data_IF_195429468919
#
_entry.id   IF_195429468919
#
_cell.length_a   1.000
_cell.length_b   1.000
_cell.length_c   1.000
_cell.angle_alpha   90.00
_cell.angle_beta   90.00
_cell.angle_gamma   90.00
#
_symmetry.space_group_name_H-M   'P 1'
#
loop_
_entity.id
_entity.type
_entity.pdbx_description
1 polymer ?
#
# COMPACT_ATOMS: atom_id res chain seq x y z
N UNK A 1 -16.31 -8.07 -1.68
CA UNK A 1 -16.24 -6.71 -3.05
C UNK A 1 -16.17 -6.99 -4.50
N UNK A 2 -16.48 -6.34 -5.39
CA UNK A 2 -16.10 -6.78 -6.84
C UNK A 2 -14.89 -6.38 -6.77
N UNK A 3 -13.98 -7.29 -7.33
CA UNK A 3 -12.21 -7.09 -7.52
C UNK A 3 -12.43 -6.51 -9.18
N UNK A 4 -13.20 -6.40 -9.81
CA UNK A 4 -12.80 -5.74 -10.94
C UNK A 4 -12.90 -4.06 -10.55
N UNK A 5 -14.39 -3.67 -10.12
CA UNK A 5 -14.53 -2.38 -9.63
C UNK A 5 -13.15 -1.99 -8.95
N UNK A 6 -12.47 -2.93 -7.86
CA UNK A 6 -11.90 -2.26 -7.20
C UNK A 6 -10.30 -1.82 -8.62
N UNK A 7 -10.04 -3.11 -9.07
CA UNK A 7 -9.01 -2.79 -10.33
C UNK A 7 -9.14 -1.80 -10.54
N UNK A 8 -10.28 -1.48 -11.17
CA UNK A 8 -10.48 -0.31 -12.27
C UNK A 8 -10.48 0.89 -11.36
N UNK A 9 -11.04 1.19 -10.21
CA UNK A 9 -11.07 2.63 -9.29
C UNK A 9 -9.39 3.10 -8.97
N UNK A 10 -8.69 1.92 -8.90
CA UNK A 10 -6.85 2.03 -8.44
C UNK A 10 -6.32 2.36 -9.75
N UNK A 11 -6.74 1.76 -10.93
CA UNK A 11 -6.50 2.12 -12.42
C UNK A 11 -6.27 3.65 -13.13
N UNK A 12 -7.80 3.94 -12.54
CA UNK A 12 -7.99 5.44 -12.59
C UNK A 12 -7.29 6.25 -12.20
N UNK A 13 -7.02 6.18 -10.84
CA UNK A 13 -5.78 7.23 -9.79
C UNK A 13 -4.51 7.05 -10.80
N UNK A 14 -3.74 5.64 -11.16
CA UNK A 14 -2.37 5.81 -11.31
C UNK A 14 -2.41 6.52 -13.26
N UNK A 15 -3.73 6.42 -13.53
CA UNK A 15 -3.63 7.10 -15.36
C UNK A 15 -4.06 8.72 -15.05
N UNK A 16 -4.73 9.06 -13.85
CA UNK A 16 -4.68 10.48 -13.77
C UNK A 16 -4.40 11.01 -12.50
N UNK A 17 -3.17 11.40 -12.45
CA UNK A 17 -2.34 12.38 -11.51
C UNK A 17 -3.41 13.53 -10.93
N UNK A 18 -4.14 14.16 -11.70
CA UNK A 18 -4.95 15.09 -11.14
C UNK A 18 -6.20 14.89 -10.59
N UNK A 19 -6.91 13.78 -10.55
CA UNK A 19 -7.75 13.02 -10.09
C UNK A 19 -7.15 12.90 -8.42
N UNK A 20 -6.10 11.79 -9.01
CA UNK A 20 -5.35 11.69 -7.86
C UNK A 20 -5.08 12.91 -6.20
N UNK A 21 -4.66 14.01 -6.81
CA UNK A 21 -4.18 14.99 -6.02
C UNK A 21 -5.58 15.70 -5.54
N UNK A 22 -6.49 16.05 -6.07
CA UNK A 22 -8.14 16.41 -6.04
C UNK A 22 -8.19 15.67 -5.00
N UNK A 23 -8.26 13.85 -4.92
CA UNK A 23 -8.97 13.47 -3.65
C UNK A 23 -7.98 13.01 -2.51
N UNK A 24 -6.72 13.34 -2.84
CA UNK A 24 -5.44 13.45 -1.55
C UNK A 24 -5.50 14.30 -0.81
N UNK A 25 -5.79 15.83 -1.56
CA UNK A 25 -6.08 17.02 -0.92
C UNK A 25 -7.49 16.93 0.27
N UNK A 26 -8.59 16.51 -0.54
CA UNK A 26 -9.54 16.56 0.15
C UNK A 26 -10.12 15.18 1.06
N UNK A 27 -9.41 14.09 0.96
CA UNK A 27 -9.91 13.14 1.68
C UNK A 27 -10.18 13.54 3.44
N UNK A 28 -10.97 12.81 3.76
CA UNK A 28 -11.12 12.30 5.40
C UNK A 28 -10.34 11.95 6.03
N UNK A 29 -9.38 12.61 7.01
CA UNK A 29 -8.39 12.37 8.20
C UNK A 29 -9.08 12.02 9.18
N UNK A 30 -9.91 11.20 9.49
CA UNK A 30 -10.03 10.38 10.58
C UNK A 30 -9.22 9.73 11.02
N UNK A 31 -9.19 9.20 12.18
CA UNK A 31 -7.98 8.73 13.13
C UNK A 31 -8.15 6.71 12.77
N UNK A 32 -7.08 6.92 11.57
CA UNK A 32 -7.06 5.29 10.47
C UNK A 32 -5.67 5.05 11.97
N UNK A 33 -6.28 3.70 12.34
CA UNK A 33 -5.01 3.09 13.36
C UNK A 33 -4.58 2.40 12.14
N UNK A 34 -2.70 2.74 12.27
CA UNK A 34 -1.68 2.51 10.98
C UNK A 34 -0.77 1.60 12.03
N UNK A 35 0.03 0.40 11.30
CA UNK A 35 0.75 -0.48 11.78
C UNK A 35 1.47 -0.88 10.73
N UNK A 36 3.04 -0.30 11.15
CA UNK A 36 4.20 -0.36 9.64
C UNK A 36 4.74 -1.58 10.64
N UNK A 37 5.34 -2.24 9.43
CA UNK A 37 6.27 -3.48 9.73
C UNK A 37 6.99 -3.47 8.28
N UNK A 38 8.82 -3.01 8.98
CA UNK A 38 9.24 -3.23 8.39
C UNK A 38 11.20 -4.20 8.80
N UNK A 39 10.90 -5.56 7.66
CA UNK A 39 11.66 -6.51 7.67
C UNK A 39 13.30 -6.50 6.75
N UNK A 40 13.57 -5.08 6.89
CA UNK A 40 14.44 -4.96 5.96
C UNK A 40 15.72 -5.27 6.81
N UNK A 41 16.08 -6.28 7.38
CA UNK A 41 17.49 -6.34 8.70
C UNK A 41 18.56 -6.61 8.51
N UNK A 42 18.48 -7.87 7.17
CA UNK A 42 20.01 -8.49 7.22
C UNK A 42 20.47 -9.19 5.54
N UNK A 43 19.84 -9.21 4.87
CA UNK A 43 20.27 -9.46 3.49
C UNK A 43 19.35 -8.41 2.77
N UNK A 44 19.68 -8.34 1.17
CA UNK A 44 19.06 -7.59 0.50
C UNK A 44 17.96 -8.32 0.28
N UNK A 45 16.84 -9.26 0.51
CA UNK A 45 15.98 -9.65 0.40
C UNK A 45 15.23 -9.00 1.57
N UNK A 46 14.33 -7.80 1.06
CA UNK A 46 13.46 -7.06 1.90
C UNK A 46 11.94 -7.20 2.07
N UNK A 47 10.98 -7.30 2.81
CA UNK A 47 9.90 -7.04 2.92
C UNK A 47 9.25 -5.92 3.68
N UNK A 48 8.29 -4.81 2.80
CA UNK A 48 7.94 -3.83 4.00
C UNK A 48 6.63 -3.97 4.12
N UNK A 49 5.36 -4.25 5.13
CA UNK A 49 4.04 -4.61 5.05
C UNK A 49 3.80 -3.28 6.16
N UNK A 50 2.77 -2.25 4.99
CA UNK A 50 1.90 -0.78 6.34
C UNK A 50 0.25 -2.14 5.58
N UNK A 51 0.19 -1.86 7.49
CA UNK A 51 -1.40 -2.21 7.50
C UNK A 51 -2.64 -1.25 7.87
N UNK A 52 -3.20 -0.63 7.32
CA UNK A 52 -3.92 0.11 7.61
C UNK A 52 -5.41 -0.42 8.29
N UNK A 53 -6.45 0.08 9.47
CA UNK A 53 -7.62 -0.21 9.52
C UNK A 53 -8.63 0.50 9.36
N UNK A 54 -9.67 0.11 8.76
CA UNK A 54 -10.98 0.73 7.71
C UNK A 54 -12.29 0.35 8.74
N UNK A 55 -13.41 0.86 8.81
CA UNK A 55 -14.75 0.53 8.94
C UNK A 55 -14.98 0.23 7.52
N UNK A 56 -15.23 -1.34 7.39
CA UNK A 56 -16.47 -1.89 6.26
C UNK A 56 -16.60 -0.67 5.04
N UNK A 57 -17.84 -0.55 5.62
CA UNK A 57 -18.22 0.38 4.42
C UNK A 57 -17.65 1.34 3.94
N UNK A 58 -16.28 2.09 4.78
CA UNK A 58 -16.00 2.99 4.64
C UNK A 58 -15.35 2.77 3.29
N UNK A 59 -14.37 1.16 3.51
CA UNK A 59 -13.58 0.74 2.46
C UNK A 59 -14.65 0.61 1.08
N UNK A 60 -16.04 0.13 1.03
CA UNK A 60 -16.95 -0.37 0.45
C UNK A 60 -17.01 0.73 -0.56
N UNK A 61 -16.86 1.95 0.32
CA UNK A 61 -17.32 3.35 -0.17
C UNK A 61 -16.41 4.25 -1.10
N UNK A 62 -14.65 4.36 -0.33
CA UNK A 62 -14.03 5.21 -0.42
C UNK A 62 -12.49 4.23 -1.19
N UNK A 63 -12.21 3.66 -1.68
CA UNK A 63 -11.31 2.66 -2.35
C UNK A 63 -10.32 3.45 -2.95
N UNK A 64 -10.70 4.60 -3.79
CA UNK A 64 -9.43 5.54 -3.94
C UNK A 64 -9.41 6.54 -2.94
N UNK A 65 -9.86 6.55 -1.54
CA UNK A 65 -9.40 7.39 -0.61
C UNK A 65 -8.29 6.16 0.23
N UNK A 66 -8.67 4.92 0.22
CA UNK A 66 -8.27 4.08 0.94
C UNK A 66 -6.83 3.47 0.38
N UNK A 67 -6.66 3.69 -0.97
CA UNK A 67 -5.24 3.53 -2.05
C UNK A 67 -4.61 4.33 -1.76
N UNK A 68 -5.01 5.76 -1.90
CA UNK A 68 -4.04 6.95 -1.51
C UNK A 68 -3.43 6.88 0.31
N UNK A 69 -4.44 7.05 0.75
CA UNK A 69 -3.76 7.08 2.54
C UNK A 69 -3.23 5.64 2.41
N UNK A 70 -3.38 4.38 1.99
CA UNK A 70 -2.62 3.46 2.03
C UNK A 70 -0.71 3.45 1.40
N UNK A 71 -0.51 4.34 0.30
CA UNK A 71 0.31 5.25 -0.39
C UNK A 71 1.22 5.77 0.27
N UNK A 72 0.32 6.98 1.09
CA UNK A 72 1.20 7.80 1.19
C UNK A 72 1.91 7.48 2.86
N UNK A 73 1.48 6.56 3.31
CA UNK A 73 1.33 6.29 4.69
C UNK A 73 2.78 5.72 4.67
N UNK A 74 2.86 4.57 3.68
CA UNK A 74 3.71 3.61 3.26
C UNK A 74 4.88 4.27 2.82
N UNK A 75 5.06 5.18 2.41
CA UNK A 75 6.01 6.47 1.98
C UNK A 75 6.29 7.03 3.46
N UNK A 76 5.82 7.53 4.30
CA UNK A 76 5.93 8.54 5.54
C UNK A 76 6.53 7.85 6.33
N UNK A 77 6.46 6.55 6.43
CA UNK A 77 6.69 5.66 6.92
C UNK A 77 8.35 5.37 6.97
N UNK A 78 8.32 4.80 5.92
CA UNK A 78 9.98 4.43 5.17
C UNK A 78 10.82 5.76 4.89
N UNK A 79 10.26 7.59 4.17
CA UNK A 79 11.14 7.62 4.85
C UNK A 79 11.04 9.15 6.48
N UNK A 80 10.93 8.34 7.26
CA UNK A 80 10.62 8.70 8.51
C UNK A 80 10.25 10.28 8.54
N UNK A 81 9.38 10.36 7.93
CA UNK A 81 8.63 11.91 7.59
C UNK A 81 8.29 12.59 9.05
N UNK A 82 8.46 13.64 9.50
CA UNK A 82 8.41 14.32 10.45
C UNK A 82 7.42 14.98 10.57
N UNK A 83 6.46 14.69 8.99
CA UNK A 83 5.07 15.76 8.64
C UNK A 83 3.72 14.57 8.77
N UNK A 84 3.09 14.31 9.78
CA UNK A 84 1.61 13.85 9.10
C UNK A 84 1.10 14.49 8.00
N UNK A 85 0.98 13.79 7.12
CA UNK A 85 0.12 14.41 5.41
C UNK A 85 -1.43 14.61 6.24
N UNK A 86 -1.52 13.33 7.09
CA UNK A 86 -3.15 13.13 7.46
C UNK A 86 -3.31 14.42 8.65
N UNK A 87 -2.23 15.37 9.00
CA UNK A 87 -2.86 16.05 10.21
C UNK A 87 -2.23 17.53 9.72
N UNK A 88 -2.05 17.90 8.44
CA UNK A 88 -1.48 18.88 8.10
C UNK A 88 -3.17 19.75 7.40
N UNK A 89 -3.03 21.25 7.13
CA UNK A 89 -3.96 21.66 5.98
C UNK A 89 -4.27 21.54 4.55
N UNK A 90 -5.22 21.68 4.17
CA UNK A 90 -5.74 21.28 2.92
C UNK A 90 -4.82 22.37 1.80
N UNK A 91 -4.52 23.35 2.65
CA UNK A 91 -3.23 24.40 1.29
C UNK A 91 -1.98 23.74 1.45
N UNK A 92 -1.66 23.01 2.51
CA UNK A 92 -0.46 22.44 2.77
C UNK A 92 -0.67 21.24 2.10
N UNK A 93 -1.19 20.24 2.00
CA UNK A 93 -1.60 18.85 1.55
C UNK A 93 -1.18 19.41 0.00
N UNK A 94 -2.04 20.70 -0.97
CA UNK A 94 -2.09 21.23 -2.03
C UNK A 94 -0.62 21.04 -2.89
N UNK A 95 -0.21 21.68 -1.57
CA UNK A 95 1.50 22.17 -1.99
C UNK A 95 2.51 20.99 -1.67
N UNK A 96 2.28 20.15 -0.89
CA UNK A 96 2.84 18.57 -0.89
C UNK A 96 2.71 17.80 -2.02
N UNK A 97 1.40 17.84 -2.88
CA UNK A 97 1.02 17.12 -3.58
C UNK A 97 1.30 17.86 -5.19
N UNK A 98 1.55 19.03 -4.85
CA UNK A 98 2.28 19.55 -5.93
C UNK A 98 4.02 19.99 -6.09
N UNK A 99 4.46 18.72 -5.49
CA UNK A 99 6.36 18.53 -5.02
C UNK A 99 6.06 16.97 -5.75
N UNK A 100 7.58 17.19 -6.90
CA UNK A 100 7.64 15.82 -8.00
C UNK A 100 7.76 14.68 -7.20
N UNK A 101 8.27 14.86 -6.19
CA UNK A 101 8.45 13.87 -4.75
C UNK A 101 7.05 12.53 -4.73
N UNK A 102 5.74 13.37 -4.71
CA UNK A 102 4.55 12.95 -4.69
C UNK A 102 4.17 12.72 -5.36
N UNK A 103 4.41 12.88 -6.26
CA UNK A 103 3.73 12.31 -7.70
C UNK A 103 4.89 11.13 -7.97
N UNK A 104 5.80 10.63 -7.45
CA UNK A 104 6.91 9.69 -7.45
C UNK A 104 6.73 8.66 -7.15
N UNK A 105 5.79 8.95 -5.75
CA UNK A 105 5.12 7.78 -5.02
C UNK A 105 4.38 6.85 -5.73
N UNK A 106 3.21 7.68 -6.17
CA UNK A 106 2.51 7.16 -7.68
C UNK A 106 2.75 6.71 -8.73
N UNK A 107 4.28 6.47 -9.41
CA UNK A 107 4.61 6.63 -10.36
C UNK A 107 5.76 5.20 -10.54
N UNK A 108 5.05 4.38 -11.70
CA UNK A 108 5.75 3.16 -11.22
C UNK A 108 6.37 2.66 -12.39
N UNK A 109 7.68 2.68 -12.29
CA UNK A 109 8.75 2.05 -13.27
C UNK A 109 8.15 1.03 -14.28
N UNK A 110 7.37 0.17 -13.77
CA UNK A 110 6.63 -1.07 -14.61
C UNK A 110 5.62 -0.83 -13.73
N UNK A 111 4.65 0.00 -14.41
CA UNK A 111 3.15 -0.42 -13.93
C UNK A 111 2.27 -1.95 -14.22
N UNK A 112 1.91 -2.79 -13.59
CA UNK A 112 1.96 -4.26 -14.04
C UNK A 112 -0.06 -4.54 -13.40
N UNK A 113 -0.68 -4.07 -12.67
CA UNK A 113 -1.91 -3.85 -12.25
C UNK A 113 -2.52 -5.46 -12.73
N UNK A 114 -2.20 -6.42 -11.88
CA UNK A 114 -2.83 -7.67 -12.00
C UNK A 114 -3.28 -8.02 -10.59
N UNK A 115 -4.21 -9.39 -10.97
CA UNK A 115 -4.66 -9.97 -9.82
C UNK A 115 -3.83 -11.05 -9.24
N UNK A 116 -3.76 -11.40 -7.91
CA UNK A 116 -2.29 -11.87 -7.92
C UNK A 116 -3.17 -13.38 -7.08
N UNK A 117 -3.11 -14.27 -7.14
CA UNK A 117 -3.58 -15.59 -6.30
C UNK A 117 -3.27 -15.77 -5.38
N UNK A 118 -3.89 -16.26 -4.27
CA UNK A 118 -3.60 -15.70 -3.20
C UNK A 118 -2.17 -17.36 -2.48
N UNK A 119 -2.50 -18.05 -3.26
CA UNK A 119 -1.82 -19.58 -3.24
C UNK A 119 -0.40 -19.09 -3.87
N UNK A 120 -0.22 -18.16 -4.60
CA UNK A 120 0.96 -18.03 -4.85
C UNK A 120 1.62 -16.70 -4.32
N UNK A 121 0.94 -15.60 -3.90
CA UNK A 121 1.31 -14.76 -2.71
C UNK A 121 1.93 -15.02 -1.67
N UNK A 122 1.05 -16.16 -1.14
CA UNK A 122 1.10 -16.39 0.26
C UNK A 122 2.91 -16.81 0.23
N UNK A 123 2.98 -18.19 -0.45
CA UNK A 123 4.42 -18.91 -1.03
C UNK A 123 5.61 -17.50 -1.23
N UNK A 124 5.35 -16.58 -1.89
CA UNK A 124 6.57 -15.63 -2.06
C UNK A 124 6.15 -14.66 -0.75
N UNK A 125 5.28 -14.27 -0.07
CA UNK A 125 5.38 -13.71 1.20
C UNK A 125 6.11 -14.79 2.21
N UNK A 126 5.99 -16.12 2.28
CA UNK A 126 6.76 -16.45 3.04
C UNK A 126 8.20 -17.03 3.14
N UNK A 127 7.98 -16.56 1.59
CA UNK A 127 9.91 -16.80 1.64
C UNK A 127 10.57 -15.84 1.62
N UNK A 128 10.15 -14.14 1.55
CA UNK A 128 10.57 -13.10 2.03
C UNK A 128 10.76 -12.88 3.58
N UNK A 129 9.29 -13.00 3.98
CA UNK A 129 9.56 -13.13 5.73
C UNK A 129 10.28 -13.96 6.62
N UNK A 130 10.65 -15.39 5.81
CA UNK A 130 11.27 -16.67 6.60
C UNK A 130 12.92 -15.85 6.28
N UNK A 131 13.33 -15.51 5.33
CA UNK A 131 14.45 -15.34 4.90
C UNK A 131 14.64 -13.69 5.92
N UNK A 132 13.90 -13.02 6.18
CA UNK A 132 14.38 -11.94 7.35
C UNK A 132 14.16 -12.38 8.90
N UNK A 133 13.56 -13.22 8.93
CA UNK A 133 13.25 -14.16 10.21
C UNK A 133 12.24 -13.66 11.07
N UNK A 134 11.18 -13.18 10.53
CA UNK A 134 10.14 -12.87 10.76
C UNK A 134 9.14 -14.39 11.08
N UNK A 135 8.74 -14.40 12.90
CA UNK A 135 8.45 -15.54 13.29
C UNK A 135 6.94 -15.37 12.70
N UNK A 136 6.70 -17.31 12.88
CA UNK A 136 5.63 -18.11 12.47
C UNK A 136 4.37 -17.39 12.94
N UNK A 137 4.37 -17.31 14.20
CA UNK A 137 2.82 -16.29 14.48
C UNK A 137 2.53 -15.25 13.68
N UNK A 138 3.59 -14.51 13.78
CA UNK A 138 2.97 -13.15 12.47
C UNK A 138 3.27 -13.66 11.03
N UNK A 139 4.02 -14.21 10.39
CA UNK A 139 3.35 -14.78 9.57
C UNK A 139 2.16 -15.06 9.25
N UNK A 140 1.38 -16.66 10.31
CA UNK A 140 0.34 -16.56 10.04
C UNK A 140 -0.81 -15.47 10.35
N UNK A 141 -0.52 -14.65 11.10
CA UNK A 141 -1.45 -13.26 11.75
C UNK A 141 -1.51 -12.89 10.02
N UNK A 142 -0.38 -12.32 9.71
CA UNK A 142 -0.53 -11.89 8.27
C UNK A 142 -1.21 -12.96 7.01
N UNK A 143 -0.56 -13.95 6.83
CA UNK A 143 -1.68 -14.85 5.86
C UNK A 143 -2.96 -14.72 6.30
N UNK A 144 -3.41 -15.19 7.37
CA UNK A 144 -4.86 -15.13 7.71
C UNK A 144 -5.53 -14.47 7.15
N UNK A 145 -5.25 -12.60 7.75
CA UNK A 145 -5.98 -11.42 7.17
C UNK A 145 -6.21 -11.26 5.67
N UNK A 146 -4.71 -11.95 4.99
CA UNK A 146 -5.05 -11.70 3.63
C UNK A 146 -4.97 -12.86 2.60
N UNK A 147 -6.31 -13.89 3.60
CA UNK A 147 -6.76 -15.34 3.02
C UNK A 147 -7.97 -14.95 2.31
N UNK A 148 -8.82 -13.69 2.47
CA UNK A 148 -9.98 -13.34 1.84
C UNK A 148 -10.06 -11.97 1.41
N UNK A 149 -8.91 -11.33 1.14
CA UNK A 149 -8.79 -9.71 0.23
C UNK A 149 -8.50 -10.39 -1.40
N UNK A 150 -8.92 -8.91 -1.70
CA UNK A 150 -8.52 -8.91 -3.29
C UNK A 150 -6.82 -8.53 -2.65
N UNK A 151 -6.27 -9.38 -3.85
CA UNK A 151 -4.65 -9.13 -3.83
C UNK A 151 -4.32 -8.51 -5.34
N UNK A 152 -3.77 -7.55 -5.47
CA UNK A 152 -3.50 -6.57 -6.70
C UNK A 152 -2.13 -6.05 -6.92
N UNK A 153 -1.26 -6.86 -7.53
CA UNK A 153 -0.36 -6.40 -7.88
C UNK A 153 0.05 -5.14 -8.80
N UNK A 154 0.55 -4.03 -8.34
CA UNK A 154 0.48 -2.99 -9.15
C UNK A 154 1.77 -2.57 -9.77
N UNK A 155 3.08 -3.04 -9.11
CA UNK A 155 4.21 -2.55 -10.17
C UNK A 155 5.65 -2.50 -8.67
N UNK A 156 6.61 -2.33 -9.62
CA UNK A 156 7.52 -1.95 -8.62
C UNK A 156 8.38 -0.95 -8.81
N UNK A 157 9.43 -0.11 -8.04
CA UNK A 157 10.20 1.11 -7.80
C UNK A 157 11.61 0.50 -8.98
N UNK A 158 12.10 -0.96 -8.46
CA UNK A 158 13.04 -1.34 -9.32
C UNK A 158 12.72 -2.96 -9.80
N UNK A 159 13.93 -2.97 -10.65
CA UNK A 159 13.67 -4.73 -11.36
C UNK A 159 13.75 -5.71 -10.40
N UNK A 160 12.27 -6.52 -10.10
CA UNK A 160 12.87 -7.25 -9.48
C UNK A 160 11.88 -6.64 -7.56
N UNK A 161 11.07 -5.56 -7.61
CA UNK A 161 10.39 -5.18 -6.38
C UNK A 161 8.84 -5.74 -7.11
N UNK A 162 7.96 -5.97 -6.16
CA UNK A 162 6.95 -6.11 -6.04
C UNK A 162 5.84 -5.09 -5.06
N UNK A 163 5.71 -4.37 -5.57
CA UNK A 163 3.73 -3.71 -4.13
C UNK A 163 2.80 -4.55 -4.72
N UNK A 164 2.45 -5.05 -3.62
CA UNK A 164 1.23 -5.84 -3.39
C UNK A 164 -0.21 -5.06 -3.09
N UNK A 165 -1.00 -4.18 -3.41
CA UNK A 165 -2.17 -3.73 -2.66
C UNK A 165 -3.21 -4.88 -2.43
N UNK A 166 -3.77 -5.00 -1.24
CA UNK A 166 -4.45 -6.32 -0.47
C UNK A 166 -5.23 -5.56 0.12
N UNK A 167 -6.99 -5.39 -0.48
CA UNK A 167 -7.96 -5.13 0.35
C UNK A 167 -8.54 -6.31 0.98
N UNK A 168 -9.11 -6.37 2.30
CA UNK A 168 -9.75 -7.06 2.69
C UNK A 168 -10.84 -5.85 3.31
N UNK A 169 -11.86 -6.96 3.68
CA UNK A 169 -13.34 -6.16 4.48
C UNK A 169 -12.99 -5.17 5.68
N UNK A 170 -11.72 -5.13 6.61
CA UNK A 170 -11.70 -4.02 7.47
C UNK A 170 -10.33 -3.49 7.48
N UNK A 171 -9.48 -4.03 6.38
CA UNK A 171 -8.21 -4.07 6.61
C UNK A 171 -7.49 -3.86 4.91
N UNK A 172 -6.26 -2.71 4.91
CA UNK A 172 -6.07 -2.37 3.40
C UNK A 172 -4.66 -2.48 3.95
N UNK A 173 -3.81 -3.19 3.00
CA UNK A 173 -2.10 -3.55 2.94
C UNK A 173 -1.41 -3.10 1.96
N UNK A 174 -0.90 -2.57 2.04
CA UNK A 174 0.49 -2.67 0.82
C UNK A 174 1.77 -3.52 1.31
N UNK A 175 1.97 -4.31 0.75
CA UNK A 175 2.96 -5.37 0.63
C UNK A 175 3.86 -4.78 -0.40
N UNK A 176 5.33 -4.62 0.08
CA UNK A 176 6.70 -4.31 -0.35
C UNK A 176 7.20 -5.49 -0.65
N UNK A 177 7.89 -5.80 -1.76
CA UNK A 177 8.83 -7.07 -1.24
C UNK A 177 9.58 -7.00 -2.67
N UNK A 178 10.89 -7.34 -2.50
CA UNK A 178 12.07 -7.10 -3.42
C UNK A 178 13.45 -7.36 -3.11
N UNK A 179 14.25 -7.44 -3.99
CA UNK A 179 15.83 -7.52 -3.80
C UNK A 179 16.43 -6.20 -4.14
N UNK A 180 16.68 -5.79 -2.73
CA UNK A 180 17.51 -4.48 -2.37
C UNK A 180 18.83 -4.25 -2.30
N UNK A 181 19.23 -3.35 -2.87
CA UNK A 181 21.19 -3.21 -2.14
C UNK A 181 21.15 -2.42 -0.69
#
# INVERSE_FOLDING_TARGET
MDKEYIKNKIEELLDDYELLKHIAIKMDTKNIEINYQDWFNKYPIGIIISELNFDYEYIKNNIQECFIKAKIFDCACSEEWSLDFFNILETEREKLMDLQFYKNIFTYKQKIMRFVKYDKFSKEFIWFTSSNGMSKEMQNYFLDEFKDGVIIEIGGCYAGDHECYIIGDKKVFVVNYGIWD
#
